data_IF_943387639588
#
_entry.id   IF_943387639588
#
_cell.length_a   1.000
_cell.length_b   1.000
_cell.length_c   1.000
_cell.angle_alpha   90.00
_cell.angle_beta   90.00
_cell.angle_gamma   90.00
#
_symmetry.space_group_name_H-M   'P 1'
#
loop_
_entity.id
_entity.type
_entity.pdbx_description
1 polymer ?
#
# COMPACT_ATOMS: atom_id res chain seq x y z
N UNK A 1 -4.59 -31.26 8.78
CA UNK A 1 -5.33 -30.00 8.63
C UNK A 1 -5.12 -28.99 7.21
N UNK A 2 -6.16 -28.54 7.06
CA UNK A 2 -5.99 -28.25 5.81
C UNK A 2 -5.20 -26.66 6.35
N UNK A 3 -4.00 -26.47 5.16
CA UNK A 3 -3.01 -25.32 5.33
C UNK A 3 -4.03 -24.24 5.46
N UNK A 4 -3.92 -22.86 6.44
CA UNK A 4 -4.66 -21.78 5.96
C UNK A 4 -3.95 -21.15 4.82
N UNK A 5 -5.00 -21.21 3.90
CA UNK A 5 -4.84 -20.46 3.06
C UNK A 5 -4.11 -18.59 3.52
N UNK A 6 -3.18 -18.39 3.19
CA UNK A 6 -2.46 -16.90 3.09
C UNK A 6 -4.18 -15.93 3.18
N UNK A 7 -3.85 -14.70 3.60
CA UNK A 7 -4.28 -13.79 3.42
C UNK A 7 -4.20 -13.38 1.99
N UNK A 8 -5.30 -12.90 1.07
CA UNK A 8 -4.56 -12.33 0.01
C UNK A 8 -4.41 -11.32 -0.52
N UNK A 9 -4.34 -10.25 0.23
CA UNK A 9 -4.07 -9.05 0.59
C UNK A 9 -2.85 -8.84 1.70
N UNK A 10 -1.72 -8.72 1.36
CA UNK A 10 -0.37 -9.70 1.76
C UNK A 10 1.09 -8.28 1.46
N UNK A 11 1.20 -7.06 2.25
CA UNK A 11 2.35 -6.30 1.72
C UNK A 11 3.82 -6.98 1.50
N UNK A 12 4.47 -6.62 0.46
CA UNK A 12 5.99 -7.26 0.64
C UNK A 12 6.92 -6.87 1.30
N UNK A 13 6.74 -4.95 1.21
CA UNK A 13 7.71 -3.68 1.41
C UNK A 13 7.43 -3.59 2.84
N UNK A 14 8.82 -3.82 3.89
CA UNK A 14 8.71 -3.66 5.41
C UNK A 14 9.37 -2.21 5.51
N UNK A 15 8.13 -1.49 5.43
CA UNK A 15 8.93 0.14 6.18
C UNK A 15 9.17 0.13 7.19
N UNK A 16 10.55 0.19 8.11
CA UNK A 16 10.97 -0.16 9.01
C UNK A 16 11.90 1.52 9.29
N UNK A 17 11.58 1.58 10.65
CA UNK A 17 12.43 2.90 10.83
C UNK A 17 14.05 2.54 11.80
N UNK A 18 15.30 2.40 11.09
CA UNK A 18 16.62 2.04 11.50
C UNK A 18 16.47 0.68 12.11
N UNK A 19 16.19 -0.35 11.41
CA UNK A 19 16.36 -1.97 11.36
C UNK A 19 17.77 -2.19 11.24
N UNK A 20 18.40 -2.67 12.11
CA UNK A 20 20.06 -3.33 12.03
C UNK A 20 20.23 -3.58 10.62
N UNK A 21 19.52 -3.90 9.70
CA UNK A 21 20.27 -4.23 7.97
C UNK A 21 20.46 -3.18 7.27
N UNK A 22 20.02 -2.13 8.04
CA UNK A 22 20.50 -0.50 7.27
C UNK A 22 22.08 -0.47 7.62
N UNK A 23 22.32 -0.37 8.77
CA UNK A 23 23.66 -0.63 9.33
C UNK A 23 24.81 -1.24 8.47
N UNK A 24 24.13 -2.61 7.99
CA UNK A 24 24.61 -3.73 7.36
C UNK A 24 25.22 -3.30 6.30
N UNK A 25 24.40 -2.28 5.83
CA UNK A 25 24.37 -1.86 4.09
C UNK A 25 25.06 -0.56 4.28
N UNK A 26 25.61 0.10 4.72
CA UNK A 26 26.02 1.09 5.26
C UNK A 26 25.05 2.63 5.31
N UNK A 27 23.92 2.12 5.48
CA UNK A 27 23.12 3.23 5.44
C UNK A 27 22.88 3.63 6.99
N UNK A 28 22.92 5.25 7.13
CA UNK A 28 23.10 6.12 7.95
C UNK A 28 21.63 5.98 8.89
N UNK A 29 21.69 6.28 10.00
CA UNK A 29 20.55 5.91 10.73
C UNK A 29 19.60 7.07 10.52
N UNK A 30 18.67 7.44 10.48
CA UNK A 30 17.70 8.89 10.15
C UNK A 30 16.97 9.15 12.02
N UNK A 31 17.22 10.14 12.09
CA UNK A 31 16.10 10.83 13.75
C UNK A 31 14.79 10.52 13.20
N UNK A 32 14.57 10.07 14.28
CA UNK A 32 13.44 9.29 14.82
C UNK A 32 11.95 10.40 14.98
N UNK A 33 12.86 11.65 15.64
CA UNK A 33 11.67 12.80 15.76
C UNK A 33 11.46 13.70 14.76
N UNK A 34 12.23 13.74 13.52
CA UNK A 34 12.45 14.34 12.37
C UNK A 34 11.55 13.58 10.96
N UNK A 35 11.45 12.49 11.48
CA UNK A 35 10.68 11.20 10.66
C UNK A 35 8.95 11.84 11.38
N UNK A 36 8.57 11.40 12.51
CA UNK A 36 7.51 11.53 13.04
C UNK A 36 7.16 13.19 12.60
N UNK A 37 7.55 13.70 12.87
CA UNK A 37 7.27 15.12 12.87
C UNK A 37 6.40 15.32 11.36
N UNK A 38 7.42 15.15 10.53
CA UNK A 38 7.14 14.65 8.83
C UNK A 38 5.79 13.85 8.41
N UNK A 39 5.91 13.00 9.06
CA UNK A 39 5.14 11.82 8.99
C UNK A 39 3.34 12.29 9.72
N UNK A 40 3.50 13.34 10.96
CA UNK A 40 2.25 14.16 11.57
C UNK A 40 2.09 15.17 10.36
N UNK A 41 2.72 16.07 9.53
CA UNK A 41 2.74 17.08 9.13
C UNK A 41 1.77 16.41 7.83
N UNK A 42 2.21 15.61 7.02
CA UNK A 42 1.68 14.87 5.95
C UNK A 42 0.19 14.30 6.33
N UNK A 43 0.52 14.14 7.54
CA UNK A 43 -0.77 13.26 8.41
C UNK A 43 -2.19 14.56 8.53
N UNK A 44 -2.02 15.73 8.21
CA UNK A 44 -2.68 17.22 8.10
C UNK A 44 -2.98 17.26 10.64
N UNK A 45 -1.65 16.24 10.76
CA UNK A 45 -2.10 16.49 12.39
C UNK A 45 -3.06 15.21 12.36
N UNK A 46 -4.06 14.65 11.46
CA UNK A 46 -4.76 13.82 12.02
C UNK A 46 -4.81 12.46 12.60
N UNK A 47 -3.53 12.05 12.83
CA UNK A 47 -2.96 10.97 13.44
C UNK A 47 -2.34 10.99 15.07
N UNK A 48 -2.35 9.75 15.74
CA UNK A 48 -2.36 9.84 16.94
C UNK A 48 -0.59 9.78 17.13
N UNK A 49 -0.13 11.27 17.63
CA UNK A 49 0.93 11.72 18.02
C UNK A 49 2.06 10.45 18.85
N UNK A 50 1.32 9.87 19.90
CA UNK A 50 1.96 8.76 20.75
C UNK A 50 2.10 7.51 19.96
N UNK A 51 1.27 7.33 18.51
CA UNK A 51 1.10 5.98 18.02
C UNK A 51 2.64 6.17 17.19
N UNK A 52 2.57 7.69 16.53
CA UNK A 52 3.31 7.94 15.72
C UNK A 52 4.70 7.55 16.55
N UNK A 53 5.16 7.81 17.23
CA UNK A 53 6.60 8.29 18.13
C UNK A 53 6.59 6.82 18.14
N UNK A 54 5.65 5.78 18.92
CA UNK A 54 6.09 4.66 19.07
C UNK A 54 6.30 3.58 18.50
N UNK A 55 5.96 4.13 17.20
CA UNK A 55 6.10 3.36 15.38
C UNK A 55 7.30 3.80 15.23
N UNK A 56 8.25 4.94 15.11
CA UNK A 56 9.77 5.74 14.72
C UNK A 56 10.17 5.20 15.81
N UNK A 57 10.04 4.85 17.34
CA UNK A 57 10.87 4.66 18.22
C UNK A 57 11.62 2.72 17.89
N UNK A 58 10.00 2.38 18.06
CA UNK A 58 10.33 0.65 18.23
C UNK A 58 10.41 -0.01 16.58
N UNK A 59 9.72 0.89 15.40
CA UNK A 59 9.72 -0.49 14.47
C UNK A 59 11.09 -1.12 13.80
N UNK A 60 12.33 -0.25 14.31
CA UNK A 60 13.85 -0.83 14.35
C UNK A 60 13.61 -2.48 14.89
N UNK A 61 13.52 -2.41 16.26
CA UNK A 61 13.86 -3.58 17.15
C UNK A 61 12.85 -4.40 16.60
N UNK A 62 11.43 -4.81 16.11
CA UNK A 62 10.39 -4.87 16.12
C UNK A 62 10.60 -5.98 14.84
N UNK A 63 11.59 -4.70 13.79
CA UNK A 63 11.78 -4.78 12.07
C UNK A 63 13.29 -6.35 12.59
N UNK A 64 13.76 -6.20 13.04
CA UNK A 64 14.96 -6.53 13.73
C UNK A 64 14.66 -8.42 13.85
N UNK A 65 14.01 -8.40 15.16
CA UNK A 65 12.86 -9.48 15.41
C UNK A 65 12.39 -10.37 14.25
N UNK A 66 11.91 -9.59 13.52
CA UNK A 66 10.92 -10.25 12.33
C UNK A 66 12.44 -10.31 11.06
N UNK A 67 12.85 -9.83 11.00
CA UNK A 67 14.36 -10.47 9.59
C UNK A 67 14.87 -11.30 10.06
N UNK A 68 14.95 -11.42 11.41
CA UNK A 68 15.99 -12.67 12.08
C UNK A 68 14.88 -14.30 12.04
N UNK A 69 13.74 -13.92 12.09
CA UNK A 69 12.95 -15.05 11.94
C UNK A 69 12.59 -15.61 9.89
N UNK A 70 12.67 -14.27 9.56
CA UNK A 70 13.09 -14.92 8.12
C UNK A 70 14.05 -15.42 7.74
N UNK A 71 15.48 -15.31 8.42
CA UNK A 71 16.26 -15.85 8.25
C UNK A 71 16.27 -16.81 8.19
N UNK A 72 15.59 -17.63 9.47
CA UNK A 72 15.77 -18.73 10.07
C UNK A 72 14.52 -19.71 8.98
N UNK A 73 13.93 -19.12 8.27
CA UNK A 73 13.31 -19.61 7.59
C UNK A 73 13.50 -19.95 6.08
N UNK A 74 14.72 -19.26 6.26
CA UNK A 74 15.91 -19.45 4.68
C UNK A 74 15.31 -18.06 3.58
N UNK A 75 14.90 -17.25 4.39
CA UNK A 75 14.70 -15.84 3.37
C UNK A 75 16.17 -14.72 3.59
N UNK A 76 16.41 -14.15 3.03
CA UNK A 76 17.60 -12.99 2.93
C UNK A 76 16.63 -11.93 2.70
N UNK A 77 17.11 -11.35 3.39
CA UNK A 77 16.19 -10.21 3.78
C UNK A 77 17.13 -9.01 2.88
N UNK A 78 16.50 -8.14 1.89
CA UNK A 78 17.14 -7.44 0.81
C UNK A 78 16.92 -5.78 1.12
N UNK A 79 17.89 -4.76 1.10
CA UNK A 79 17.44 -3.73 1.42
C UNK A 79 17.18 -3.04 -0.43
N UNK A 80 15.79 -2.51 -0.39
CA UNK A 80 15.86 -1.60 -1.37
C UNK A 80 16.03 -0.44 -1.25
N UNK A 81 17.00 0.64 -2.30
CA UNK A 81 17.15 1.44 -2.06
C UNK A 81 16.35 2.42 -2.74
N UNK A 82 15.65 3.33 -2.64
CA UNK A 82 14.57 4.58 -2.99
C UNK A 82 14.79 5.34 -3.05
N UNK A 83 15.01 6.40 -4.30
CA UNK A 83 14.88 8.04 -3.90
C UNK A 83 13.34 8.13 -3.72
N UNK A 84 13.17 9.67 -3.54
CA UNK A 84 12.38 10.33 -3.22
C UNK A 84 11.71 10.42 -4.51
N UNK A 85 10.39 10.28 -4.67
CA UNK A 85 9.34 10.66 -5.32
C UNK A 85 8.84 11.80 -5.82
N UNK A 86 9.35 12.67 -5.30
CA UNK A 86 9.07 14.33 -5.20
C UNK A 86 10.09 15.23 -4.86
N UNK A 87 11.11 16.04 -5.00
CA UNK A 87 11.66 17.28 -4.85
C UNK A 87 11.18 17.74 -3.61
N UNK A 88 9.67 17.92 -3.03
CA UNK A 88 9.29 18.22 -1.86
C UNK A 88 8.96 17.39 -0.80
N UNK A 89 9.41 16.31 -1.10
CA UNK A 89 9.40 14.72 0.11
C UNK A 89 10.59 14.45 0.40
N UNK A 90 10.91 14.38 1.11
CA UNK A 90 12.24 13.53 1.93
C UNK A 90 12.08 12.04 2.38
N UNK A 91 12.31 10.98 1.18
CA UNK A 91 12.37 9.87 1.94
C UNK A 91 13.12 9.37 2.97
N UNK A 92 12.88 8.44 4.14
CA UNK A 92 13.82 8.62 5.24
C UNK A 92 14.08 7.38 5.35
N UNK A 93 13.41 6.16 4.73
CA UNK A 93 13.75 4.79 4.82
C UNK A 93 13.36 4.36 3.60
N UNK A 94 14.36 3.29 3.51
CA UNK A 94 14.46 2.16 2.28
C UNK A 94 13.54 1.16 3.02
N UNK A 95 13.13 0.42 1.77
CA UNK A 95 12.31 -0.84 1.73
C UNK A 95 13.51 -1.88 2.32
N UNK A 96 12.49 -2.83 2.81
CA UNK A 96 13.30 -4.24 3.13
C UNK A 96 11.99 -5.24 2.74
N UNK A 97 12.40 -5.65 1.93
CA UNK A 97 11.49 -7.00 0.86
C UNK A 97 12.60 -8.50 1.11
N UNK A 98 11.52 -9.49 1.47
CA UNK A 98 12.65 -11.01 1.82
C UNK A 98 12.21 -11.38 0.39
N UNK A 99 13.33 -12.67 -0.01
CA UNK A 99 13.65 -13.15 -1.09
C UNK A 99 14.04 -14.82 -0.80
N UNK A 100 13.70 -15.40 -1.68
CA UNK A 100 14.06 -16.95 -1.18
C UNK A 100 15.61 -17.02 -1.20
N UNK A 101 16.25 -17.93 -0.22
CA UNK A 101 17.59 -18.19 -0.15
C UNK A 101 17.68 -19.30 -1.34
N UNK A 102 19.05 -19.46 -1.80
CA UNK A 102 19.62 -20.56 -2.53
C UNK A 102 18.38 -21.74 -2.37
N UNK A 103 17.76 -22.78 -3.09
CA UNK A 103 17.38 -23.93 -2.30
C UNK A 103 15.85 -23.41 -1.70
N UNK A 104 15.73 -22.52 -1.44
CA UNK A 104 13.94 -22.45 -0.57
C UNK A 104 13.49 -22.45 -2.20
N UNK A 105 12.26 -23.15 -1.62
CA UNK A 105 10.86 -23.84 -2.50
C UNK A 105 9.99 -22.56 -2.53
N UNK A 106 9.83 -21.72 -3.34
CA UNK A 106 8.74 -21.07 -3.56
C UNK A 106 8.30 -21.25 -4.28
N UNK A 107 6.54 -20.67 -4.60
CA UNK A 107 5.89 -21.09 -5.58
C UNK A 107 6.62 -20.30 -6.74
N UNK A 108 7.06 -20.92 -7.75
CA UNK A 108 7.50 -20.04 -9.14
C UNK A 108 6.28 -18.96 -9.73
N UNK A 109 6.49 -17.88 -9.36
CA UNK A 109 5.69 -16.53 -10.26
C UNK A 109 4.78 -16.46 -9.19
N UNK A 110 4.49 -16.25 -7.95
CA UNK A 110 4.16 -15.93 -6.50
C UNK A 110 4.43 -14.55 -6.32
N UNK A 111 4.53 -13.61 -6.37
CA UNK A 111 5.40 -12.78 -6.09
C UNK A 111 5.16 -12.36 -4.30
N UNK A 112 4.32 -12.73 -3.41
CA UNK A 112 3.83 -12.75 -1.87
C UNK A 112 4.35 -14.12 -1.78
N UNK A 113 4.90 -14.76 -2.33
CA UNK A 113 5.44 -16.45 -1.82
C UNK A 113 6.18 -16.52 -0.56
N UNK A 114 7.08 -15.48 -0.57
CA UNK A 114 7.84 -14.91 0.90
C UNK A 114 7.62 -14.78 1.78
N UNK A 115 6.15 -13.54 1.83
CA UNK A 115 5.61 -13.33 2.82
C UNK A 115 4.75 -14.31 3.12
N UNK A 116 4.08 -15.35 2.29
CA UNK A 116 3.17 -16.02 2.26
C UNK A 116 3.49 -17.20 3.55
N UNK A 117 4.87 -17.52 3.09
CA UNK A 117 5.69 -18.37 3.74
C UNK A 117 6.12 -18.00 5.11
N UNK A 118 6.47 -16.47 5.53
CA UNK A 118 6.87 -16.04 6.51
C UNK A 118 5.34 -16.51 7.56
N UNK A 119 4.40 -16.17 7.35
CA UNK A 119 3.43 -16.09 7.62
C UNK A 119 2.83 -17.26 8.16
N UNK A 120 3.09 -18.61 7.13
CA UNK A 120 2.85 -20.13 7.31
C UNK A 120 3.89 -20.16 8.37
N UNK A 121 5.27 -19.99 8.24
CA UNK A 121 6.32 -20.61 9.79
C UNK A 121 5.99 -20.03 11.14
N UNK A 122 5.60 -18.61 11.20
CA UNK A 122 4.70 -17.98 12.17
C UNK A 122 4.01 -18.87 12.69
N UNK A 123 2.73 -19.26 12.10
CA UNK A 123 1.55 -19.70 12.33
C UNK A 123 2.24 -21.11 12.81
N UNK A 124 2.97 -21.98 12.62
CA UNK A 124 3.62 -23.10 12.78
C UNK A 124 4.32 -23.09 14.10
N UNK A 125 5.05 -21.98 14.35
CA UNK A 125 5.63 -21.37 15.65
C UNK A 125 4.39 -21.38 16.66
N UNK A 126 3.58 -20.82 16.42
CA UNK A 126 2.39 -21.01 17.67
C UNK A 126 1.61 -22.11 17.71
N UNK A 127 1.53 -23.17 16.96
CA UNK A 127 1.04 -24.52 17.41
C UNK A 127 2.20 -25.62 17.91
N UNK A 128 3.58 -25.36 17.58
CA UNK A 128 4.35 -25.82 18.05
C UNK A 128 5.05 -25.54 19.74
N UNK A 129 4.65 -23.87 19.81
CA UNK A 129 4.21 -23.26 20.94
C UNK A 129 3.03 -23.79 21.90
N UNK A 130 2.43 -25.07 21.71
CA UNK A 130 1.33 -25.26 22.15
C UNK A 130 -0.08 -24.25 22.00
N UNK A 131 -0.09 -23.36 21.18
CA UNK A 131 -0.85 -22.51 20.91
C UNK A 131 -1.75 -23.18 19.78
N UNK A 132 -3.18 -22.83 19.65
CA UNK A 132 -3.90 -23.63 18.57
C UNK A 132 -4.48 -22.71 17.74
N UNK A 133 -4.28 -22.71 16.52
CA UNK A 133 -4.91 -22.54 15.18
C UNK A 133 -6.01 -22.88 14.36
N UNK A 134 -7.25 -22.21 14.76
CA UNK A 134 -8.17 -22.56 13.70
C UNK A 134 -8.81 -21.97 12.56
N UNK A 135 -9.24 -22.57 11.83
CA UNK A 135 -9.23 -21.83 10.32
C UNK A 135 -11.36 -22.25 9.96
N UNK A 136 -11.92 -21.13 9.28
CA UNK A 136 -12.86 -21.23 8.92
C UNK A 136 -13.65 -21.10 10.28
N UNK A 137 -13.41 -20.46 11.05
CA UNK A 137 -13.77 -20.00 12.67
C UNK A 137 -13.76 -18.41 12.93
N UNK A 138 -15.53 -17.47 12.41
CA UNK A 138 -15.44 -16.98 12.10
C UNK A 138 -15.62 -16.06 13.35
N UNK A 139 -15.24 -14.74 14.17
CA UNK A 139 -15.40 -14.29 15.72
C UNK A 139 -16.70 -13.45 14.95
N UNK A 140 -17.92 -13.84 15.77
CA UNK A 140 -19.36 -12.99 15.68
C UNK A 140 -19.80 -11.96 16.24
N UNK A 141 -19.01 -11.94 17.77
CA UNK A 141 -19.05 -11.27 19.15
C UNK A 141 -18.26 -11.43 19.23
N UNK A 142 -18.42 -9.66 20.49
CA UNK A 142 -16.95 -10.16 21.87
C UNK A 142 -17.81 -10.16 23.27
N UNK A 143 -17.46 -11.34 24.19
CA UNK A 143 -18.36 -11.24 25.49
C UNK A 143 -17.61 -10.15 26.42
N UNK A 144 -18.64 -9.72 26.83
CA UNK A 144 -18.28 -8.42 27.71
C UNK A 144 -18.78 -8.75 29.28
N UNK A 145 -18.39 -8.45 30.67
CA UNK A 145 -18.61 -8.86 31.65
C UNK A 145 -17.81 -7.53 32.42
N UNK A 146 -18.54 -6.61 33.66
CA UNK A 146 -18.43 -5.55 33.82
C UNK A 146 -17.46 -4.36 33.49
N UNK A 147 -17.95 -4.75 32.01
CA UNK A 147 -17.37 -3.29 31.39
C UNK A 147 -15.51 -4.06 30.91
N UNK A 148 -15.03 -5.43 31.09
CA UNK A 148 -14.36 -5.83 29.98
C UNK A 148 -14.60 -6.68 29.33
N UNK A 149 -13.73 -6.88 28.09
CA UNK A 149 -14.00 -8.43 27.12
C UNK A 149 -13.12 -9.22 27.72
N UNK A 150 -13.96 -10.19 27.96
CA UNK A 150 -13.89 -11.74 28.46
C UNK A 150 -13.48 -12.85 27.67
N UNK A 151 -14.15 -12.71 26.22
CA UNK A 151 -13.76 -13.89 25.36
C UNK A 151 -14.77 -13.23 23.80
N UNK A 152 -14.90 -14.13 23.10
CA UNK A 152 -15.79 -13.90 21.97
C UNK A 152 -16.04 -15.30 21.44
N UNK A 153 -17.40 -14.93 20.94
CA UNK A 153 -18.23 -16.03 20.23
C UNK A 153 -17.78 -16.17 18.84
N UNK A 154 -17.65 -17.66 18.46
CA UNK A 154 -17.03 -17.82 16.95
C UNK A 154 -18.22 -18.49 16.63
N UNK A 155 -18.51 -18.94 14.95
CA UNK A 155 -19.14 -19.27 14.22
C UNK A 155 -17.80 -20.23 13.52
N UNK A 156 -18.22 -21.60 13.79
CA UNK A 156 -17.27 -22.57 12.99
C UNK A 156 -18.61 -23.24 12.06
N UNK A 157 -17.49 -24.68 11.39
CA UNK A 157 -18.62 -25.76 10.59
C UNK A 157 -19.37 -26.48 11.38
N UNK A 158 -18.97 -26.63 12.93
CA UNK A 158 -19.93 -27.36 13.20
C UNK A 158 -21.06 -26.65 14.46
N UNK A 159 -20.97 -24.93 14.17
CA UNK A 159 -21.96 -24.20 15.00
C UNK A 159 -21.15 -23.40 15.76
N UNK A 160 -21.84 -22.59 16.86
CA UNK A 160 -21.17 -21.81 18.06
C UNK A 160 -20.39 -22.30 18.73
N UNK A 161 -19.06 -21.25 19.23
CA UNK A 161 -17.85 -21.74 20.06
C UNK A 161 -17.73 -20.79 21.06
N UNK A 162 -17.99 -21.22 22.32
CA UNK A 162 -17.49 -19.89 22.99
C UNK A 162 -15.85 -19.90 23.24
N UNK A 163 -15.06 -18.53 23.35
CA UNK A 163 -13.33 -18.72 23.90
C UNK A 163 -13.46 -17.61 24.78
N UNK A 164 -13.53 -18.32 25.88
CA UNK A 164 -12.99 -17.26 27.02
C UNK A 164 -11.26 -16.90 27.17
N UNK A 165 -11.26 -15.69 27.72
CA UNK A 165 -9.83 -15.52 27.10
C UNK A 165 -9.49 -14.84 29.18
N UNK A 166 -8.29 -15.01 29.53
CA UNK A 166 -7.02 -14.66 30.51
C UNK A 166 -7.19 -13.10 30.50
N UNK A 167 -6.40 -12.93 29.31
CA UNK A 167 -6.01 -11.25 28.92
C UNK A 167 -6.78 -10.71 28.26
N UNK A 168 -7.11 -11.25 27.29
CA UNK A 168 -7.98 -10.57 26.25
C UNK A 168 -8.47 -10.33 24.74
N UNK A 169 -9.03 -10.41 24.41
CA UNK A 169 -8.54 -10.33 22.95
C UNK A 169 -8.19 -9.52 21.81
N UNK A 170 -7.52 -9.80 20.45
CA UNK A 170 -6.84 -9.14 19.83
C UNK A 170 -7.89 -9.14 18.44
N UNK A 171 -8.07 -8.17 18.06
CA UNK A 171 -8.47 -8.00 16.96
C UNK A 171 -7.76 -7.51 15.81
N UNK A 172 -6.98 -8.34 15.15
CA UNK A 172 -6.14 -8.74 13.35
C UNK A 172 -6.97 -8.86 12.20
N UNK A 173 -8.28 -8.95 12.10
CA UNK A 173 -9.02 -9.52 10.85
C UNK A 173 -8.74 -8.30 9.56
N UNK A 174 -7.86 -7.90 9.58
CA UNK A 174 -8.08 -6.94 8.63
C UNK A 174 -8.60 -5.84 8.73
N UNK A 175 -9.00 -5.18 6.98
CA UNK A 175 -9.57 -4.11 6.73
C UNK A 175 -10.90 -4.01 6.37
N UNK A 176 -12.07 -3.22 5.96
CA UNK A 176 -13.08 -2.75 5.82
C UNK A 176 -13.39 -2.39 4.06
N UNK A 177 -12.37 -2.82 3.64
CA UNK A 177 -12.59 -1.91 1.96
C UNK A 177 -13.27 -2.72 1.17
N UNK A 178 -13.78 -4.06 1.80
CA UNK A 178 -14.85 -4.87 0.76
C UNK A 178 -16.34 -4.32 1.28
N UNK A 179 -16.55 -3.89 1.88
CA UNK A 179 -17.34 -3.27 2.62
C UNK A 179 -17.92 -2.19 1.94
N UNK A 180 -19.31 -2.59 0.95
CA UNK A 180 -19.23 -1.02 0.40
C UNK A 180 -20.15 0.09 1.53
N UNK A 181 -20.96 -0.46 2.52
CA UNK A 181 -21.24 0.83 3.38
C UNK A 181 -20.70 1.30 4.12
N UNK A 182 -19.26 0.35 4.92
CA UNK A 182 -18.24 1.12 5.63
C UNK A 182 -17.33 2.26 5.04
N UNK A 183 -17.13 2.05 3.19
CA UNK A 183 -16.07 2.57 2.59
C UNK A 183 -17.14 4.31 2.37
N UNK A 184 -18.44 3.62 2.07
CA UNK A 184 -19.19 4.99 2.12
C UNK A 184 -18.98 5.80 2.95
N UNK A 185 -19.35 5.49 4.45
CA UNK A 185 -19.32 6.06 5.73
C UNK A 185 -18.22 6.92 6.20
N UNK A 186 -17.59 6.25 6.30
CA UNK A 186 -15.83 6.59 6.66
C UNK A 186 -14.96 7.61 5.11
N UNK A 187 -15.07 6.89 4.46
CA UNK A 187 -14.24 7.23 3.31
C UNK A 187 -15.10 9.13 2.64
N UNK A 188 -14.27 9.60 2.03
CA UNK A 188 -14.56 11.11 1.49
C UNK A 188 -14.61 10.45 0.16
N UNK A 189 -14.86 9.38 -0.52
CA UNK A 189 -14.71 9.11 -2.15
C UNK A 189 -16.54 8.63 -2.55
N UNK A 190 -17.02 8.99 -3.49
CA UNK A 190 -18.18 8.30 -4.27
C UNK A 190 -17.86 7.03 -5.41
N UNK A 191 -17.57 6.19 -4.60
CA UNK A 191 -17.47 4.84 -5.53
C UNK A 191 -17.83 4.94 -6.62
N UNK A 192 -19.24 4.88 -6.37
CA UNK A 192 -20.12 4.77 -7.66
C UNK A 192 -20.18 5.48 -9.01
N UNK A 193 -19.53 6.91 -8.93
CA UNK A 193 -18.94 7.59 -9.66
C UNK A 193 -17.69 7.51 -10.43
N UNK A 194 -16.98 6.13 -10.34
CA UNK A 194 -16.07 5.98 -10.36
C UNK A 194 -15.74 5.07 -12.32
N UNK A 195 -15.56 5.08 -13.26
CA UNK A 195 -15.60 4.32 -13.98
C UNK A 195 -14.89 2.51 -13.91
N UNK A 196 -15.42 1.96 -13.81
CA UNK A 196 -14.94 0.29 -13.35
C UNK A 196 -13.44 0.21 -14.02
N UNK A 197 -13.35 0.68 -15.07
CA UNK A 197 -12.22 0.22 -16.16
C UNK A 197 -10.85 1.34 -15.79
N UNK A 198 -11.38 2.54 -14.63
CA UNK A 198 -10.05 3.10 -14.15
C UNK A 198 -10.37 2.38 -12.61
N UNK A 199 -11.13 1.87 -11.87
CA UNK A 199 -10.93 1.97 -10.43
C UNK A 199 -11.11 0.43 -10.51
N UNK A 200 -10.34 -0.43 -9.57
CA UNK A 200 -10.51 -1.70 -9.17
C UNK A 200 -10.54 -1.34 -7.48
N UNK A 201 -11.30 -2.47 -7.10
CA UNK A 201 -11.60 -2.40 -5.39
C UNK A 201 -10.78 -3.73 -5.31
N UNK A 202 -9.68 -4.18 -4.95
CA UNK A 202 -8.76 -5.56 -4.91
C UNK A 202 -9.08 -5.87 -3.63
N UNK A 203 -9.62 -5.23 -2.54
CA UNK A 203 -9.77 -5.69 -0.50
C UNK A 203 -10.91 -6.53 -1.01
N UNK A 204 -10.65 -7.56 0.30
CA UNK A 204 -11.39 -8.63 0.90
C UNK A 204 -11.84 -8.34 2.31
N UNK A 205 -11.69 -7.64 2.54
CA UNK A 205 -11.84 -7.15 4.07
C UNK A 205 -13.20 -6.78 4.55
N UNK A 206 -13.60 -7.34 5.09
CA UNK A 206 -15.27 -7.30 5.30
C UNK A 206 -15.32 -6.31 6.70
N UNK A 207 -14.77 -5.59 7.18
CA UNK A 207 -14.70 -5.11 8.39
C UNK A 207 -15.40 -5.74 9.35
N UNK A 208 -15.20 -6.88 9.83
CA UNK A 208 -15.36 -7.92 10.67
C UNK A 208 -15.24 -7.70 12.25
N UNK A 209 -13.98 -7.42 12.12
CA UNK A 209 -13.47 -6.88 13.00
C UNK A 209 -13.47 -5.31 13.93
N UNK A 210 -13.77 -4.46 13.10
CA UNK A 210 -14.00 -3.52 13.26
C UNK A 210 -15.38 -3.73 14.16
N UNK A 211 -16.45 -4.44 13.31
CA UNK A 211 -17.84 -4.07 13.94
C UNK A 211 -18.34 -4.96 14.72
N UNK A 212 -17.35 -5.91 15.23
CA UNK A 212 -17.17 -6.50 16.46
C UNK A 212 -16.66 -5.63 17.99
N UNK A 213 -15.81 -4.88 17.38
CA UNK A 213 -15.33 -4.10 17.99
C UNK A 213 -15.78 -2.93 18.58
N UNK A 214 -16.49 -1.96 17.16
CA UNK A 214 -17.69 -0.71 17.83
C UNK A 214 -19.12 -1.93 18.63
N UNK A 215 -19.48 -2.45 18.49
CA UNK A 215 -20.44 -2.92 19.73
C UNK A 215 -19.80 -3.63 20.33
N UNK A 216 -18.80 -3.84 20.67
CA UNK A 216 -18.15 -4.10 22.24
C UNK A 216 -17.76 -2.77 22.63
N UNK A 217 -18.48 -1.40 22.35
CA UNK A 217 -18.08 0.15 22.57
C UNK A 217 -16.94 0.56 22.34
N UNK A 218 -15.71 -0.14 21.52
CA UNK A 218 -14.69 0.86 21.03
C UNK A 218 -15.43 1.70 19.97
N UNK A 219 -14.68 2.83 19.64
CA UNK A 219 -14.82 4.25 18.41
C UNK A 219 -13.78 3.97 17.50
N UNK A 220 -14.23 4.30 16.21
CA UNK A 220 -13.67 4.38 15.01
C UNK A 220 -12.65 5.58 15.21
N UNK A 221 -11.46 5.91 15.00
CA UNK A 221 -10.89 6.94 14.22
C UNK A 221 -11.93 8.08 13.22
N UNK A 222 -11.23 9.33 13.59
CA UNK A 222 -12.44 10.56 13.20
C UNK A 222 -12.45 10.35 11.61
N UNK A 223 -13.31 10.32 10.67
CA UNK A 223 -13.21 10.40 9.31
C UNK A 223 -12.73 11.82 8.85
N UNK A 224 -12.49 11.75 7.33
CA UNK A 224 -11.98 10.43 6.36
C UNK A 224 -11.04 9.47 6.82
N UNK A 225 -11.45 8.13 6.60
CA UNK A 225 -10.73 7.72 6.71
C UNK A 225 -9.20 7.09 5.43
N UNK A 226 -7.63 7.24 5.65
CA UNK A 226 -7.09 7.15 4.68
C UNK A 226 -7.35 5.83 4.16
N UNK A 227 -7.36 5.76 2.70
CA UNK A 227 -7.50 4.27 1.71
C UNK A 227 -5.83 4.60 1.22
N UNK A 228 -5.25 2.94 1.24
CA UNK A 228 -3.60 2.88 0.67
C UNK A 228 -4.29 2.85 -0.94
N UNK A 229 -4.28 3.42 -1.72
CA UNK A 229 -4.70 3.39 -3.22
C UNK A 229 -3.15 3.80 -4.03
N UNK A 230 -3.27 2.27 -4.73
CA UNK A 230 -1.75 2.21 -6.02
C UNK A 230 -2.67 2.75 -7.41
N UNK A 231 -1.42 3.35 -8.01
CA UNK A 231 -1.55 3.08 -9.26
C UNK A 231 -0.65 1.74 -9.69
N UNK A 232 -1.48 1.12 -10.80
CA UNK A 232 -0.70 0.12 -11.69
C UNK A 232 0.78 0.50 -12.06
N UNK A 233 0.96 1.18 -12.63
CA UNK A 233 1.81 1.75 -13.47
C UNK A 233 2.74 3.07 -12.81
N UNK A 234 3.73 3.60 -11.66
CA UNK A 234 4.53 4.55 -11.64
C UNK A 234 4.88 5.58 -12.55
N UNK A 235 5.34 5.02 -13.84
CA UNK A 235 6.25 6.14 -14.31
C UNK A 235 5.86 7.14 -14.80
N UNK A 236 6.56 8.02 -14.38
CA UNK A 236 6.44 9.75 -14.39
C UNK A 236 6.29 10.00 -15.98
N UNK A 237 6.16 9.66 -16.80
CA UNK A 237 5.42 10.19 -18.00
C UNK A 237 4.49 10.88 -17.42
N UNK A 238 3.92 11.73 -18.70
CA UNK A 238 2.64 12.39 -18.77
C UNK A 238 1.34 11.56 -18.64
N UNK A 239 0.34 12.55 -18.03
CA UNK A 239 -0.94 11.77 -17.69
C UNK A 239 -1.98 12.59 -17.93
N UNK A 240 -2.84 12.74 -18.57
CA UNK A 240 -4.11 13.00 -19.42
C UNK A 240 -5.02 12.59 -18.60
N UNK A 241 -6.42 13.22 -18.44
CA UNK A 241 -7.73 12.61 -17.90
C UNK A 241 -8.55 12.19 -19.24
N UNK A 242 -9.48 12.09 -19.01
CA UNK A 242 -10.49 11.39 -20.55
C UNK A 242 -10.97 13.05 -21.04
N UNK A 243 -10.67 14.05 -20.81
CA UNK A 243 -10.84 15.68 -21.15
C UNK A 243 -9.44 15.87 -22.41
N UNK A 244 -8.60 15.07 -22.09
CA UNK A 244 -7.30 15.50 -22.88
C UNK A 244 -6.35 16.58 -22.11
N UNK A 245 -6.67 16.97 -20.95
CA UNK A 245 -6.10 17.56 -19.58
C UNK A 245 -5.27 16.77 -19.40
N UNK A 246 -3.88 17.33 -19.21
CA UNK A 246 -2.52 17.26 -17.92
C UNK A 246 -3.35 17.73 -16.58
N UNK A 247 -3.07 17.09 -15.55
CA UNK A 247 -4.04 17.42 -14.42
C UNK A 247 -2.83 17.63 -12.60
N UNK A 248 -1.38 16.80 -13.13
CA UNK A 248 -1.08 16.48 -12.02
C UNK A 248 0.47 16.57 -12.34
N UNK A 249 1.39 17.03 -11.16
CA UNK A 249 2.80 17.32 -11.59
C UNK A 249 2.75 14.93 -11.66
N UNK A 250 3.90 14.93 -12.20
CA UNK A 250 3.84 13.04 -12.60
C UNK A 250 4.94 12.78 -11.39
N UNK A 251 5.65 13.70 -11.50
CA UNK A 251 6.72 13.37 -10.02
C UNK A 251 6.00 13.32 -8.73
N UNK A 252 4.92 12.05 -8.56
CA UNK A 252 4.58 12.21 -7.32
C UNK A 252 4.20 11.02 -6.87
N UNK A 253 4.21 10.61 -5.54
CA UNK A 253 4.09 8.91 -4.88
C UNK A 253 2.99 8.47 -5.80
N UNK A 254 2.60 7.08 -5.19
CA UNK A 254 1.59 6.21 -5.52
C UNK A 254 0.25 6.94 -4.78
N UNK A 255 0.05 6.48 -4.09
CA UNK A 255 -1.22 7.47 -3.52
C UNK A 255 -1.31 8.79 -3.41
N UNK A 256 -0.35 9.37 -3.78
CA UNK A 256 -0.63 11.19 -4.32
C UNK A 256 -1.22 10.95 -5.66
N UNK A 257 -0.62 9.86 -6.87
CA UNK A 257 -0.92 10.23 -8.08
C UNK A 257 -2.42 9.22 -8.34
N UNK A 258 -2.60 8.44 -7.38
CA UNK A 258 -4.09 7.83 -7.41
C UNK A 258 -5.12 8.69 -6.68
N UNK A 259 -4.88 9.54 -5.33
CA UNK A 259 -5.88 10.70 -5.10
C UNK A 259 -6.21 11.92 -6.27
N UNK A 260 -4.93 12.22 -7.13
CA UNK A 260 -4.96 13.31 -7.95
C UNK A 260 -5.93 12.75 -9.38
N UNK A 261 -6.12 11.27 -9.42
CA UNK A 261 -6.84 10.46 -10.59
C UNK A 261 -8.08 10.61 -9.63
N UNK A 262 -8.55 10.03 -9.19
CA UNK A 262 -9.81 9.88 -8.54
C UNK A 262 -10.74 10.99 -8.23
N UNK A 263 -9.89 12.65 -8.45
CA UNK A 263 -10.85 13.44 -8.33
C UNK A 263 -11.20 14.20 -9.93
N UNK A 264 -10.45 12.99 -11.07
CA UNK A 264 -10.75 13.61 -12.30
C UNK A 264 -11.73 13.22 -12.61
N UNK A 265 -12.81 13.51 -13.96
CA UNK A 265 -13.91 12.99 -14.42
C UNK A 265 -13.91 11.10 -14.57
N UNK A 266 -15.36 10.60 -13.65
CA UNK A 266 -14.71 9.25 -13.66
C UNK A 266 -13.63 8.62 -13.30
N UNK A 267 -12.97 9.22 -12.94
CA UNK A 267 -11.55 8.85 -11.97
C UNK A 267 -10.73 8.42 -13.52
N UNK A 268 -10.87 8.58 -14.76
CA UNK A 268 -10.08 8.26 -15.62
C UNK A 268 -8.86 9.23 -16.51
N UNK A 269 -7.80 8.28 -16.54
CA UNK A 269 -6.25 8.72 -16.85
C UNK A 269 -5.37 7.71 -17.54
N UNK A 270 -4.76 8.20 -18.54
CA UNK A 270 -3.97 7.70 -19.18
C UNK A 270 -2.45 8.50 -19.23
N UNK A 271 -1.50 7.30 -19.22
CA UNK A 271 -0.16 7.88 -19.10
C UNK A 271 0.13 7.81 -20.45
N UNK A 272 1.63 9.09 -21.12
CA UNK A 272 1.46 8.76 -22.56
C UNK A 272 3.21 9.33 -22.49
N UNK A 273 3.37 8.52 -23.72
CA UNK A 273 5.19 8.44 -23.80
C UNK A 273 5.65 8.01 -25.36
N UNK A 274 6.42 8.02 -25.82
CA UNK A 274 7.16 7.70 -26.95
C UNK A 274 7.84 6.37 -27.29
N UNK A 275 8.56 6.12 -28.40
CA UNK A 275 9.70 5.09 -28.54
C UNK A 275 11.17 5.29 -27.84
N UNK A 276 11.00 6.24 -27.19
CA UNK A 276 12.27 6.96 -26.58
C UNK A 276 11.75 6.12 -25.36
N UNK A 277 10.94 5.52 -24.59
CA UNK A 277 11.63 4.63 -23.22
C UNK A 277 12.18 4.12 -23.05
N UNK A 278 12.82 3.32 -24.02
CA UNK A 278 14.10 2.75 -23.82
C UNK A 278 15.29 3.19 -22.72
N UNK A 279 15.66 4.51 -23.86
CA UNK A 279 16.52 5.21 -22.62
C UNK A 279 16.05 6.27 -21.65
N UNK A 280 14.25 6.43 -21.96
CA UNK A 280 14.08 7.37 -20.62
C UNK A 280 14.07 6.69 -19.65
N UNK A 281 13.06 5.32 -19.12
CA UNK A 281 12.49 4.65 -18.14
C UNK A 281 13.60 4.28 -17.37
N UNK A 282 14.95 4.08 -17.54
CA UNK A 282 16.21 3.93 -16.30
C UNK A 282 16.65 5.23 -15.77
N UNK A 283 15.77 6.39 -16.07
CA UNK A 283 16.32 7.34 -15.23
C UNK A 283 14.93 7.80 -14.70
N UNK A 284 13.92 7.22 -14.78
CA UNK A 284 12.79 7.24 -13.64
C UNK A 284 12.62 6.55 -12.86
N UNK A 285 13.37 5.20 -13.05
CA UNK A 285 13.27 3.50 -12.15
C UNK A 285 13.79 3.96 -10.44
N UNK A 286 14.46 5.28 -10.53
CA UNK A 286 14.88 5.37 -8.95
C UNK A 286 14.19 5.93 -8.46
N UNK A 287 13.18 6.99 -9.09
CA UNK A 287 12.51 7.83 -8.28
C UNK A 287 10.73 7.31 -8.37
N UNK A 288 10.60 5.98 -9.15
CA UNK A 288 9.68 5.82 -9.37
C UNK A 288 9.20 4.42 -8.49
N UNK A 289 9.83 4.05 -7.66
CA UNK A 289 10.15 2.94 -5.98
C UNK A 289 10.33 1.61 -7.21
N UNK A 290 11.26 2.09 -8.46
CA UNK A 290 11.77 0.46 -8.76
C UNK A 290 10.15 -0.46 -9.13
N UNK A 291 9.91 0.27 -10.52
CA UNK A 291 8.55 -0.26 -10.90
C UNK A 291 8.86 -0.72 -12.03
N UNK A 292 10.13 -1.87 -12.03
CA UNK A 292 9.92 -3.29 -13.05
C UNK A 292 9.58 -4.74 -12.60
N UNK A 293 8.02 -4.28 -12.43
CA UNK A 293 7.20 -5.22 -12.14
C UNK A 293 6.62 -5.98 -13.48
N UNK A 294 6.53 -7.04 -13.32
CA UNK A 294 5.97 -7.77 -14.46
C UNK A 294 4.64 -7.85 -14.18
N UNK A 295 3.46 -8.83 -15.13
CA UNK A 295 2.52 -9.10 -15.26
C UNK A 295 2.00 -9.99 -13.95
N UNK A 296 2.75 -11.04 -13.08
CA UNK A 296 2.55 -11.76 -12.28
C UNK A 296 2.47 -10.84 -11.23
N UNK A 297 3.31 -9.53 -11.14
CA UNK A 297 4.00 -8.86 -9.82
C UNK A 297 5.10 -9.71 -9.25
N UNK A 298 6.18 -9.83 -10.15
CA UNK A 298 7.97 -10.34 -9.94
C UNK A 298 8.94 -9.12 -10.53
N UNK A 299 9.48 -8.99 -10.22
CA UNK A 299 10.25 -7.35 -10.66
C UNK A 299 11.18 -8.12 -11.66
N UNK A 300 11.15 -7.73 -12.63
CA UNK A 300 12.10 -8.33 -14.38
C UNK A 300 13.04 -8.16 -13.84
N UNK A 301 13.89 -7.96 -13.80
CA UNK A 301 15.12 -8.21 -13.63
C UNK A 301 16.37 -7.15 -12.84
N UNK A 302 17.32 -7.67 -12.51
CA UNK A 302 18.03 -6.83 -11.93
C UNK A 302 19.47 -7.58 -12.68
N UNK A 303 20.17 -6.68 -13.44
CA UNK A 303 20.07 -5.38 -14.43
C UNK A 303 18.62 -5.26 -14.95
N UNK A 304 17.88 -4.06 -14.88
CA UNK A 304 17.13 -4.16 -16.11
C UNK A 304 17.60 -4.21 -17.35
N UNK A 305 16.84 -4.41 -18.56
CA UNK A 305 16.83 -4.30 -20.04
C UNK A 305 15.47 -3.63 -20.52
N UNK A 306 15.41 -3.49 -22.31
CA UNK A 306 14.36 -2.96 -22.44
C UNK A 306 13.92 -3.83 -23.16
N UNK A 307 14.46 -5.04 -23.17
CA UNK A 307 13.79 -6.54 -24.10
C UNK A 307 13.20 -7.39 -22.87
N UNK A 308 13.27 -7.51 -21.53
CA UNK A 308 12.80 -7.58 -20.52
C UNK A 308 11.50 -6.99 -20.11
N UNK A 309 11.70 -5.79 -20.11
CA UNK A 309 10.53 -4.92 -19.74
C UNK A 309 9.46 -5.08 -21.19
N UNK A 310 9.95 -4.71 -22.25
CA UNK A 310 8.90 -5.41 -23.83
C UNK A 310 8.28 -6.72 -23.65
N UNK A 311 9.30 -7.78 -23.11
CA UNK A 311 8.71 -9.32 -22.91
C UNK A 311 7.82 -8.92 -21.88
N UNK A 312 8.08 -8.96 -20.66
CA UNK A 312 7.26 -9.38 -19.66
C UNK A 312 5.96 -8.38 -19.10
N UNK A 313 5.98 -6.90 -19.45
CA UNK A 313 5.23 -5.78 -19.24
C UNK A 313 4.08 -5.55 -20.69
N UNK A 314 5.02 -4.90 -21.53
CA UNK A 314 3.91 -4.31 -22.37
C UNK A 314 3.49 -5.16 -23.31
N UNK A 315 4.10 -6.63 -23.70
CA UNK A 315 3.37 -7.37 -24.48
C UNK A 315 2.06 -7.75 -23.95
N UNK A 316 2.01 -8.34 -22.49
CA UNK A 316 0.35 -8.54 -21.54
C UNK A 316 -0.20 -7.36 -21.57
N UNK A 317 0.10 -6.36 -21.45
CA UNK A 317 -0.52 -4.85 -21.65
C UNK A 317 -1.48 -4.28 -23.02
N UNK A 318 -0.70 -5.14 -23.91
CA UNK A 318 -1.03 -4.94 -24.95
C UNK A 318 -2.37 -5.69 -25.32
N UNK A 319 -1.97 -7.12 -24.93
CA UNK A 319 -2.96 -8.02 -25.53
C UNK A 319 -4.22 -8.00 -24.11
N UNK A 320 -3.83 -7.12 -23.18
CA UNK A 320 -5.25 -7.12 -22.54
C UNK A 320 -5.77 -5.89 -22.68
N UNK A 321 -5.20 -5.00 -23.79
CA UNK A 321 -5.48 -3.84 -24.11
C UNK A 321 -5.97 -2.41 -22.96
N UNK A 322 -4.60 -2.75 -22.18
CA UNK A 322 -4.23 -1.56 -21.36
C UNK A 322 -3.78 -0.74 -21.90
N UNK A 323 -2.20 -1.23 -22.96
CA UNK A 323 -1.48 -0.43 -23.57
C UNK A 323 -2.07 -0.17 -24.69
N UNK A 324 -2.41 0.76 -25.39
CA UNK A 324 -2.71 1.26 -26.38
C UNK A 324 -1.30 2.09 -27.59
N UNK A 325 -1.02 1.72 -28.40
CA UNK A 325 -0.25 1.97 -29.54
C UNK A 325 -0.73 2.73 -30.86
N UNK A 326 0.19 3.74 -31.21
CA UNK A 326 -0.29 4.02 -32.55
C UNK A 326 0.94 5.34 -33.83
N UNK A 327 1.02 5.45 -34.66
CA UNK A 327 1.87 5.75 -35.11
C UNK A 327 1.48 7.44 -35.32
N UNK A 328 0.23 8.03 -34.81
CA UNK A 328 0.00 9.57 -34.89
C UNK A 328 -0.47 9.71 -33.25
N UNK A 329 -0.65 10.65 -32.69
CA UNK A 329 -1.31 11.53 -31.79
C UNK A 329 -2.49 11.63 -31.91
N UNK A 330 -3.25 11.37 -33.16
CA UNK A 330 -4.54 11.21 -33.73
C UNK A 330 -5.10 9.87 -33.18
N UNK A 331 -4.47 9.52 -33.59
CA UNK A 331 -4.72 8.05 -33.89
C UNK A 331 -5.09 7.37 -32.41
N UNK A 332 -4.07 7.59 -31.54
CA UNK A 332 -3.54 7.48 -30.23
C UNK A 332 -4.66 7.48 -29.62
N UNK A 333 -4.95 8.86 -29.50
CA UNK A 333 -6.39 9.76 -29.24
C UNK A 333 -7.92 8.96 -29.03
N UNK A 334 -7.27 8.26 -30.69
CA UNK A 334 -9.01 7.41 -31.27
C UNK A 334 -8.82 5.96 -30.23
N UNK A 335 -7.62 5.40 -30.00
CA UNK A 335 -7.07 4.15 -28.97
C UNK A 335 -7.53 4.43 -27.76
N UNK A 336 -7.30 5.25 -27.56
CA UNK A 336 -7.86 5.66 -26.10
C UNK A 336 -9.57 5.93 -25.87
N UNK A 337 -9.91 6.08 -26.72
CA UNK A 337 -11.17 5.95 -26.85
C UNK A 337 -11.46 7.71 -26.82
N UNK A 338 -10.73 8.57 -26.50
CA UNK A 338 -11.09 10.16 -26.65
C UNK A 338 -12.18 10.88 -27.60
N UNK A 339 -13.37 11.43 -26.44
CA UNK A 339 -14.11 12.12 -27.58
C UNK A 339 -13.41 13.38 -28.57
N UNK A 340 -14.29 13.67 -29.59
CA UNK A 340 -13.49 14.80 -30.35
C UNK A 340 -12.96 16.15 -30.28
N UNK A 341 -13.30 16.35 -29.17
CA UNK A 341 -12.97 17.75 -28.78
C UNK A 341 -12.47 17.40 -27.75
N UNK A 342 -11.72 16.24 -27.20
CA UNK A 342 -10.91 15.73 -26.13
C UNK A 342 -9.85 15.52 -26.65
N UNK A 343 -9.47 15.03 -28.08
CA UNK A 343 -8.76 15.27 -28.78
C UNK A 343 -7.87 16.11 -29.00
N UNK A 344 -8.40 16.93 -29.79
CA UNK A 344 -8.30 18.55 -30.06
C UNK A 344 -7.66 18.87 -28.35
N UNK A 345 -8.02 18.94 -27.13
CA UNK A 345 -7.27 19.31 -26.30
C UNK A 345 -5.70 18.43 -26.05
N UNK A 346 -5.95 16.89 -26.31
CA UNK A 346 -4.93 15.97 -25.93
C UNK A 346 -3.82 16.49 -27.02
N UNK A 347 -4.19 17.49 -28.12
CA UNK A 347 -2.94 17.05 -28.96
C UNK A 347 -2.28 18.76 -28.62
N UNK A 348 -2.95 19.52 -27.92
CA UNK A 348 -2.70 20.89 -27.36
C UNK A 348 -1.93 20.29 -25.80
N UNK A 349 -2.29 19.59 -25.36
CA UNK A 349 -1.61 19.30 -24.65
C UNK A 349 -0.31 18.62 -24.71
N UNK A 350 -0.18 17.92 -25.18
CA UNK A 350 1.58 16.83 -25.77
C UNK A 350 2.13 17.89 -26.41
N UNK A 351 1.50 18.81 -27.28
CA UNK A 351 2.40 20.26 -27.83
C UNK A 351 2.87 21.34 -26.67
N UNK A 352 2.16 21.46 -25.76
CA UNK A 352 2.21 22.31 -24.45
C UNK A 352 3.44 21.67 -23.58
N UNK A 353 2.84 20.49 -23.04
CA UNK A 353 4.07 19.31 -22.49
C UNK A 353 5.71 19.65 -23.18
N UNK A 354 5.81 19.38 -24.79
CA UNK A 354 6.84 19.05 -25.48
C UNK A 354 7.88 20.61 -25.39
N UNK A 355 6.58 22.09 -24.99
CA UNK A 355 7.88 23.26 -24.80
C UNK A 355 8.24 23.11 -23.51
N UNK A 356 7.60 22.82 -22.43
CA UNK A 356 7.57 23.09 -20.95
C UNK A 356 9.17 21.70 -20.88
N UNK A 357 9.49 20.66 -21.66
CA UNK A 357 10.59 20.29 -21.37
C UNK A 357 11.53 20.77 -21.81
N UNK A 358 11.72 22.07 -22.72
CA UNK A 358 12.76 22.88 -23.16
C UNK A 358 12.97 23.68 -22.19
N UNK A 359 11.74 24.43 -21.76
CA UNK A 359 11.99 25.67 -20.61
C UNK A 359 11.83 25.85 -19.49
N UNK A 360 11.35 24.27 -18.93
CA UNK A 360 10.99 23.87 -17.46
C UNK A 360 9.62 24.00 -17.18
N UNK A 361 9.19 22.75 -16.23
CA UNK A 361 7.83 22.83 -16.17
C UNK A 361 7.25 23.91 -15.35
N UNK A 362 6.83 25.02 -15.79
CA UNK A 362 6.12 26.48 -15.40
C UNK A 362 4.37 25.75 -15.26
N UNK A 363 4.27 24.53 -15.40
CA UNK A 363 2.92 24.47 -15.56
C UNK A 363 2.32 23.31 -14.12
N UNK A 364 3.07 22.70 -13.81
CA UNK A 364 2.90 21.85 -12.83
C UNK A 364 4.51 21.46 -11.65
N UNK A 365 5.74 21.71 -12.28
CA UNK A 365 6.61 21.92 -11.63
C UNK A 365 7.43 20.77 -11.21
N UNK A 366 7.21 19.73 -12.34
CA UNK A 366 7.81 18.30 -12.72
C UNK A 366 9.12 19.21 -12.91
N UNK A 367 10.02 18.14 -12.40
CA UNK A 367 11.83 17.86 -12.64
C UNK A 367 12.17 17.55 -13.62
N UNK A 368 13.05 18.59 -13.84
CA UNK A 368 13.51 18.73 -15.75
C UNK A 368 14.14 16.97 -15.97
N UNK A 369 15.04 15.91 -14.98
CA UNK A 369 15.08 14.70 -15.16
C UNK A 369 14.62 13.81 -15.61
N UNK A 370 12.53 13.98 -15.36
CA UNK A 370 11.88 13.40 -15.43
C UNK A 370 11.42 13.72 -16.56
N UNK A 371 11.33 14.89 -17.45
CA UNK A 371 10.29 15.38 -18.50
C UNK A 371 11.48 14.79 -19.85
N UNK A 372 10.22 14.34 -20.80
CA UNK A 372 10.81 14.08 -21.94
C UNK A 372 9.82 14.32 -23.05
N UNK A 373 10.02 14.71 -24.02
CA UNK A 373 9.22 15.12 -25.52
C UNK A 373 8.71 13.80 -26.09
N UNK A 374 7.42 13.74 -26.46
CA UNK A 374 6.60 12.93 -26.93
C UNK A 374 6.65 13.63 -28.76
N UNK A 375 7.41 12.54 -29.42
CA UNK A 375 7.65 13.24 -30.54
C UNK A 375 7.99 12.10 -31.47
N UNK A 376 8.53 11.18 -31.23
CA UNK A 376 9.16 10.04 -32.19
C UNK A 376 8.02 8.60 -31.69
N UNK A 377 7.29 8.56 -33.07
CA UNK A 377 6.37 7.03 -33.01
C UNK A 377 7.18 5.53 -32.72
N UNK A 378 6.76 4.73 -32.90
CA UNK A 378 4.59 5.01 -32.26
C UNK A 378 4.76 5.52 -30.93
N UNK A 379 3.60 6.05 -30.90
CA UNK A 379 3.35 6.50 -29.14
C UNK A 379 2.42 5.50 -28.62
N UNK A 380 2.28 5.74 -27.61
CA UNK A 380 1.84 4.55 -25.95
C UNK A 380 0.99 5.75 -25.57
N UNK A 381 0.00 4.80 -24.97
CA UNK A 381 -1.11 5.24 -23.80
C UNK A 381 -1.49 4.13 -22.87
N UNK A 382 -0.86 4.24 -22.08
CA UNK A 382 -1.16 3.73 -20.63
C UNK A 382 -2.76 3.79 -20.52
N UNK A 383 -3.58 2.84 -19.89
CA UNK A 383 -4.58 2.84 -19.24
C UNK A 383 -4.17 2.97 -17.68
N UNK A 384 -4.39 4.18 -16.87
CA UNK A 384 -3.64 4.12 -15.57
C UNK A 384 -4.85 3.84 -14.58
N UNK A 385 -5.39 2.86 -14.07
CA UNK A 385 -6.01 2.01 -13.26
C UNK A 385 -5.29 2.67 -11.54
N UNK A 386 -6.53 2.81 -11.04
CA UNK A 386 -6.24 3.02 -9.34
C UNK A 386 -6.86 1.90 -8.76
N UNK A 387 -5.80 0.95 -8.04
CA UNK A 387 -6.57 0.13 -7.17
C UNK A 387 -6.76 0.61 -5.80
N UNK A 388 -7.64 0.37 -5.54
CA UNK A 388 -7.67 0.50 -4.06
C UNK A 388 -7.26 -1.26 -3.08
N UNK A 389 -6.05 -1.33 -2.36
CA UNK A 389 -5.90 -2.36 -1.59
C UNK A 389 -6.27 -2.61 -0.63
N UNK A 390 -6.36 -1.55 0.25
CA UNK A 390 -6.52 -1.92 1.83
C UNK A 390 -7.44 -0.40 2.62
N UNK A 391 -8.24 -0.57 3.16
CA UNK A 391 -8.81 1.09 4.59
C UNK A 391 -7.39 0.67 5.17
N UNK A 392 -6.91 1.70 5.69
CA UNK A 392 -5.71 2.42 6.99
C UNK A 392 -6.00 2.73 7.76
N UNK A 393 -7.41 3.38 8.10
CA UNK A 393 -8.13 3.72 8.77
C UNK A 393 -9.07 2.63 10.11
N UNK A 394 -9.20 2.59 11.08
CA UNK A 394 -9.93 1.80 11.99
C UNK A 394 -10.13 2.10 13.64
N UNK A 395 -10.35 1.19 14.54
CA UNK A 395 -10.80 1.77 15.70
C UNK A 395 -9.76 2.82 16.79
N UNK A 396 -10.43 3.24 16.96
CA UNK A 396 -8.95 4.61 17.86
C UNK A 396 -8.03 3.27 19.50
N UNK A 397 -7.23 3.25 19.15
CA UNK A 397 -6.34 2.78 19.86
C UNK A 397 -5.24 3.41 20.33
N UNK A 398 -4.46 3.22 21.85
CA UNK A 398 -3.22 4.14 22.70
C UNK A 398 -2.41 2.98 21.76
N UNK A 399 -0.83 4.02 22.08
CA UNK A 399 0.52 3.40 22.23
C UNK A 399 0.82 1.94 22.16
N UNK A 400 -0.32 1.19 23.11
CA UNK A 400 -0.11 0.54 23.50
C UNK A 400 -1.09 -1.24 22.71
N UNK A 401 -1.75 -0.64 22.15
CA UNK A 401 -2.74 -1.29 20.82
C UNK A 401 -3.89 -1.83 21.76
N UNK A 402 -4.99 -0.71 22.76
CA UNK A 402 -5.80 -1.14 23.17
C UNK A 402 -6.58 -0.08 22.86
N UNK A 403 -7.96 -0.96 22.96
CA UNK A 403 -9.12 -0.06 22.34
C UNK A 403 -9.62 0.68 22.78
N UNK A 404 -10.27 2.11 22.37
CA UNK A 404 -10.85 3.37 23.31
C UNK A 404 -11.70 3.27 22.84
N UNK A 405 -12.93 4.11 24.14
CA UNK A 405 -14.17 4.41 23.96
C UNK A 405 -14.30 5.67 23.12
N UNK A 406 -15.55 6.11 22.62
CA UNK A 406 -15.83 7.85 22.08
C UNK A 406 -15.05 8.45 23.43
N UNK A 407 -15.11 8.77 24.83
CA UNK A 407 -14.85 9.37 25.60
C UNK A 407 -13.04 9.02 25.76
N UNK A 408 -12.47 8.09 24.84
CA UNK A 408 -11.40 8.35 25.12
C UNK A 408 -10.44 7.70 26.42
N UNK A 409 -11.51 6.54 26.52
CA UNK A 409 -10.94 5.35 27.78
C UNK A 409 -11.00 4.18 27.06
N UNK A 410 -9.93 3.52 27.88
CA UNK A 410 -9.42 2.08 27.55
C UNK A 410 -10.30 1.17 27.83
N UNK A 411 -11.22 0.35 26.89
CA UNK A 411 -12.11 -1.11 26.83
C UNK A 411 -11.05 -2.02 27.82
N UNK A 412 -11.08 -2.70 28.85
CA UNK A 412 -9.88 -3.71 29.26
C UNK A 412 -10.85 -5.02 28.81
N UNK A 413 -9.02 -5.65 28.28
CA UNK A 413 -9.28 -6.80 27.02
C UNK A 413 -9.26 -6.77 26.17
N UNK A 414 -9.79 -5.52 25.24
CA UNK A 414 -9.89 -5.44 23.63
C UNK A 414 -8.53 -4.73 23.58
N UNK A 415 -8.23 -5.02 22.17
CA UNK A 415 -6.93 -4.78 21.63
C UNK A 415 -7.15 -4.80 20.31
N UNK A 416 -6.70 -3.45 19.63
CA UNK A 416 -6.31 -4.10 18.08
C UNK A 416 -5.05 -3.53 17.72
N UNK A 417 -4.94 -4.09 16.10
CA UNK A 417 -3.10 -4.32 15.70
C UNK A 417 -3.63 -4.54 14.05
N UNK A 418 -2.76 -3.88 12.96
CA UNK A 418 -2.62 -3.84 11.43
C UNK A 418 -3.66 -2.95 11.70
N UNK A 419 -4.48 -3.43 10.51
CA UNK A 419 -5.91 -2.65 9.57
C UNK A 419 -6.55 -2.61 10.54
N UNK A 420 -7.07 -3.37 11.42
CA UNK A 420 -8.24 -3.13 12.40
C UNK A 420 -8.02 -1.99 13.36
N UNK A 421 -6.78 -1.62 13.32
CA UNK A 421 -5.99 -0.44 14.50
C UNK A 421 -6.21 1.61 13.44
N UNK A 422 -6.82 2.14 13.53
CA UNK A 422 -6.65 3.36 13.33
C UNK A 422 -5.51 4.01 14.40
N UNK A 423 -5.96 5.67 13.54
CA UNK A 423 -4.43 6.36 14.18
C UNK A 423 -2.97 6.46 14.02
N UNK A 424 -2.81 5.84 13.33
CA UNK A 424 -1.14 6.42 12.72
C UNK A 424 -1.43 6.91 10.99
N UNK A 425 -2.54 6.61 10.25
CA UNK A 425 -2.34 7.66 9.36
C UNK A 425 -3.48 8.85 9.53
N UNK A 426 -3.34 9.68 8.91
CA UNK A 426 -4.50 11.16 8.88
C UNK A 426 -5.93 10.82 8.08
N UNK A 427 -5.62 11.43 7.22
CA UNK A 427 -6.71 11.51 5.84
C UNK A 427 -5.94 10.66 4.48
N UNK A 428 -4.89 10.20 5.27
CA UNK A 428 -4.23 9.75 3.74
C UNK A 428 -3.06 8.65 4.12
N UNK A 429 -3.06 7.78 3.15
CA UNK A 429 -1.93 6.93 3.34
C UNK A 429 -0.90 7.41 2.43
N UNK A 430 0.29 7.68 3.94
CA UNK A 430 1.83 8.82 3.74
C UNK A 430 2.59 7.71 3.08
N UNK A 431 3.09 6.80 2.18
CA UNK A 431 4.19 6.08 1.77
C UNK A 431 5.29 6.87 1.48
N UNK A 432 5.40 8.22 1.08
CA UNK A 432 6.35 8.48 0.69
C UNK A 432 7.35 9.20 1.44
N UNK A 433 6.86 8.99 2.87
CA UNK A 433 8.01 9.49 3.83
C UNK A 433 8.68 8.11 4.54
N UNK A 434 8.03 6.83 4.32
CA UNK A 434 8.03 6.14 5.14
C UNK A 434 7.36 4.64 4.31
N UNK A 435 8.09 4.18 2.94
CA UNK A 435 7.49 3.57 1.97
C UNK A 435 7.68 1.87 2.68
N UNK A 436 6.11 1.51 2.40
CA UNK A 436 5.74 0.41 3.20
C UNK A 436 5.73 0.33 4.64
N UNK A 437 5.33 1.02 5.32
CA UNK A 437 4.83 0.97 6.82
C UNK A 437 3.54 0.67 6.91
N UNK A 438 2.81 0.16 6.23
CA UNK A 438 1.22 -1.06 6.41
C UNK A 438 2.17 -1.82 7.00
N UNK A 439 3.15 -2.41 6.64
CA UNK A 439 3.51 -4.12 6.29
C UNK A 439 4.22 -3.84 8.07
N UNK A 440 4.98 -2.72 7.67
CA UNK A 440 6.07 -2.54 8.97
C UNK A 440 5.08 -2.23 10.62
N UNK A 441 3.84 -1.28 9.82
CA UNK A 441 3.15 -1.21 11.45
C UNK A 441 2.65 -2.80 12.39
N UNK A 442 2.37 -3.26 11.04
CA UNK A 442 1.38 -4.87 11.28
C UNK A 442 2.69 -5.47 12.04
N UNK A 443 3.71 -5.14 11.54
CA UNK A 443 5.14 -6.44 12.89
C UNK A 443 5.34 -5.64 14.34
N UNK A 444 5.47 -4.09 13.92
CA UNK A 444 5.87 -3.53 15.39
C UNK A 444 4.56 -3.63 15.89
N UNK A 445 3.74 -3.08 15.64
CA UNK A 445 2.45 -3.20 16.82
C UNK A 445 2.07 -4.69 17.23
N UNK A 446 2.29 -5.52 16.39
CA UNK A 446 1.89 -6.96 16.94
C UNK A 446 2.81 -7.49 17.80
N UNK A 447 4.16 -7.39 17.11
CA UNK A 447 5.61 -7.78 17.94
C UNK A 447 5.48 -6.98 19.69
N UNK A 448 4.96 -5.60 19.73
CA UNK A 448 5.12 -4.62 21.03
C UNK A 448 3.85 -5.41 21.72
N UNK A 449 2.54 -5.53 20.96
CA UNK A 449 1.37 -5.87 22.23
C UNK A 449 1.59 -7.37 22.27
N UNK A 450 2.64 -8.30 21.65
CA UNK A 450 3.04 -9.73 22.20
C UNK A 450 3.89 -9.74 23.35
N UNK A 451 4.63 -8.59 23.24
CA UNK A 451 5.57 -8.58 24.55
C UNK A 451 4.52 -7.97 25.66
N UNK A 452 3.88 -7.00 25.50
CA UNK A 452 2.81 -6.71 26.40
C UNK A 452 2.09 -7.84 27.03
N UNK A 453 1.68 -8.55 26.30
CA UNK A 453 0.56 -9.31 26.82
C UNK A 453 1.51 -10.97 27.42
N UNK A 454 2.60 -10.38 27.39
CA UNK A 454 3.49 -11.83 27.92
C UNK A 454 3.59 -11.59 29.16
N UNK A 455 3.51 -10.44 29.44
CA UNK A 455 4.04 -10.14 31.13
C UNK A 455 2.91 -10.58 31.92
#
# INVERSE_FOLDING_TARGET
MEKAEAPRNIGLDYGLVNPSIMAEKDIEPVDVYEVARDHMEKSCHRCRGDKVYRFMTESGAAGDWSLEKARGYGFVPEVIAMKSNSDHFKNYVHVVELWPDEGTVTDDGDWYAATKAMIANLQQEVVDGGGEYRNLTEAVQLLTEDGRVTGAVCKGKDGYLQVNTAKGVVLAAGDYAADPEMLDYYTAWDFDSFDPDFFINESTGTGDGHKIGLWAGAAMQPGPHPLMTFMAYAYSYLRVNNLGQRYVNEDTGYTGGGNAQLIQPAGASWAIWDDKWREELPAQMPYAGGMSWDQDGRRIQDPWTPEGEEELAFSWEIESGLLVQADSLEELAGAMGLAPEATDTFLATVKRYNELVDAGDTDFGKRPELMAKIEQPPFYGLRMNVELGVSVGGLTTNADSECLTAAGEVIPGLYAVGNNAGGLFGIDYNEVTIPGISLGRCVTFGWLLGQHLAK
#
